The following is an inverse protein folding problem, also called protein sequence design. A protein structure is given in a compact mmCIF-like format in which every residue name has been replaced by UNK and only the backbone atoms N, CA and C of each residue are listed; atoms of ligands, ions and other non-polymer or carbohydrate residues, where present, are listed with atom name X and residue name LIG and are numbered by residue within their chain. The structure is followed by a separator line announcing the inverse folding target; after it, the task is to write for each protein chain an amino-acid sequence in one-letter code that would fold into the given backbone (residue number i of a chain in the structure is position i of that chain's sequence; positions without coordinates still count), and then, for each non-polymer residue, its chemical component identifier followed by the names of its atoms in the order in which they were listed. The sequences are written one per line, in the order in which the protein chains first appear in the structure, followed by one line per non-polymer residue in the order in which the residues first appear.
data_IF_257943821358
#
_entry.id   IF_257943821358
#
_cell.length_a   1.000
_cell.length_b   1.000
_cell.length_c   1.000
_cell.angle_alpha   90.00
_cell.angle_beta   90.00
_cell.angle_gamma   90.00
#
_symmetry.space_group_name_H-M   'P 1'
#
loop_
_entity.id
_entity.type
_entity.pdbx_description
1 polymer ?
#
# COMPACT_ATOMS: atom_id res chain seq x y z
N UNK A 1 -26.42 17.14 10.04
CA UNK A 1 -25.02 17.19 9.28
C UNK A 1 -24.77 16.38 8.39
N UNK A 2 -23.95 16.83 7.75
CA UNK A 2 -23.27 15.32 6.84
C UNK A 2 -22.35 14.92 7.23
N UNK A 3 -22.00 13.18 7.44
CA UNK A 3 -20.85 13.01 8.32
C UNK A 3 -19.86 13.20 7.52
N UNK A 4 -18.42 13.47 7.49
CA UNK A 4 -17.02 13.96 7.36
C UNK A 4 -16.66 12.02 6.88
N UNK A 5 -15.33 12.17 5.76
CA UNK A 5 -15.22 11.20 5.28
C UNK A 5 -14.33 10.36 6.51
N UNK A 6 -13.86 10.60 7.32
CA UNK A 6 -13.02 10.20 8.47
C UNK A 6 -14.07 9.45 9.36
N UNK A 7 -15.56 10.10 9.52
CA UNK A 7 -16.39 9.66 10.69
C UNK A 7 -16.82 8.69 9.63
N UNK A 8 -17.19 8.51 8.45
CA UNK A 8 -17.61 7.47 7.43
C UNK A 8 -17.04 5.94 7.75
N UNK A 9 -15.45 6.23 7.46
CA UNK A 9 -14.33 5.29 7.19
C UNK A 9 -14.10 4.11 9.00
N UNK A 10 -14.50 5.33 9.85
CA UNK A 10 -14.69 5.18 11.42
C UNK A 10 -15.74 4.00 11.87
N UNK A 11 -16.51 4.77 11.00
CA UNK A 11 -18.01 4.04 11.21
C UNK A 11 -18.35 2.36 10.81
N UNK A 12 -17.48 2.58 9.16
CA UNK A 12 -17.46 1.59 8.37
C UNK A 12 -17.11 0.36 8.88
N UNK A 13 -15.50 0.80 9.56
CA UNK A 13 -14.37 -0.39 9.99
C UNK A 13 -15.23 -1.09 11.60
N UNK A 14 -15.58 -0.07 12.42
CA UNK A 14 -16.43 -0.83 13.11
C UNK A 14 -17.53 -1.77 13.20
N UNK A 15 -18.04 -1.35 12.14
CA UNK A 15 -19.50 -2.54 11.55
C UNK A 15 -18.61 -3.34 10.80
N UNK A 16 -17.53 -3.49 10.45
CA UNK A 16 -16.60 -4.84 9.65
C UNK A 16 -16.27 -5.82 10.46
N UNK A 17 -15.42 -4.81 11.46
CA UNK A 17 -14.93 -5.58 12.60
C UNK A 17 -15.83 -5.98 13.86
N UNK A 18 -16.54 -5.54 14.50
CA UNK A 18 -17.37 -5.83 15.31
C UNK A 18 -18.63 -6.49 15.17
N UNK A 19 -19.44 -6.11 13.96
CA UNK A 19 -20.22 -7.08 13.30
C UNK A 19 -20.41 -8.34 12.13
N UNK A 20 -19.53 -7.73 11.43
CA UNK A 20 -19.39 -8.52 10.42
C UNK A 20 -18.05 -9.91 10.47
N UNK A 21 -17.13 -9.25 11.06
CA UNK A 21 -15.67 -10.40 11.31
C UNK A 21 -16.40 -11.78 11.99
N UNK A 22 -17.23 -11.46 13.05
CA UNK A 22 -17.21 -12.51 14.30
C UNK A 22 -18.41 -14.12 13.16
N UNK A 23 -18.95 -13.47 12.19
CA UNK A 23 -19.72 -14.60 11.60
C UNK A 23 -19.37 -14.81 10.20
N UNK A 24 -17.68 -14.27 9.77
CA UNK A 24 -17.07 -14.84 8.41
C UNK A 24 -16.57 -16.41 8.58
N UNK A 25 -17.11 -17.05 8.26
CA UNK A 25 -16.40 -18.21 7.98
C UNK A 25 -15.27 -18.61 7.51
N UNK A 26 -14.55 -19.65 7.67
CA UNK A 26 -13.25 -19.78 7.36
C UNK A 26 -12.04 -19.13 7.59
N UNK A 27 -10.94 -19.75 7.07
CA UNK A 27 -9.59 -18.92 7.13
C UNK A 27 -9.17 -17.77 6.34
N UNK A 28 -9.48 -18.41 5.04
CA UNK A 28 -9.02 -17.13 3.84
C UNK A 28 -10.17 -15.62 4.04
N UNK A 29 -11.68 -15.82 4.00
CA UNK A 29 -12.24 -15.01 3.85
C UNK A 29 -12.26 -14.02 5.16
N UNK A 30 -12.11 -14.68 6.36
CA UNK A 30 -11.47 -13.99 7.52
C UNK A 30 -10.34 -12.91 7.53
N UNK A 31 -9.23 -13.57 6.57
CA UNK A 31 -8.10 -13.47 6.30
C UNK A 31 -8.23 -12.00 5.25
N UNK A 32 -8.90 -12.39 4.43
CA UNK A 32 -9.26 -11.04 3.56
C UNK A 32 -9.78 -10.02 4.02
N UNK A 33 -10.82 -10.04 5.42
CA UNK A 33 -11.95 -9.33 5.51
C UNK A 33 -10.95 -8.26 6.88
N UNK A 34 -9.87 -8.76 7.29
CA UNK A 34 -8.76 -8.42 8.60
C UNK A 34 -7.86 -6.98 7.49
N UNK A 35 -7.54 -7.37 5.99
CA UNK A 35 -6.86 -6.81 5.10
C UNK A 35 -7.80 -5.90 5.51
N UNK A 36 -9.32 -6.07 4.58
CA UNK A 36 -9.74 -4.15 4.27
C UNK A 36 -10.36 -3.73 5.42
N UNK A 37 -10.42 -4.36 6.92
CA UNK A 37 -10.75 -3.73 8.18
C UNK A 37 -8.70 -2.58 7.89
N UNK A 38 -7.71 -3.43 8.43
CA UNK A 38 -6.15 -2.72 8.12
C UNK A 38 -6.51 -1.57 7.30
N UNK A 39 -6.52 -2.13 5.56
CA UNK A 39 -6.84 -0.91 4.66
C UNK A 39 -7.85 0.41 5.24
N UNK A 40 -8.78 -0.15 5.22
CA UNK A 40 -9.87 1.21 5.96
C UNK A 40 -9.27 1.50 7.21
N UNK A 41 -8.40 0.99 7.92
CA UNK A 41 -7.94 2.12 9.29
C UNK A 41 -6.43 2.97 9.02
N UNK A 42 -5.61 2.43 7.96
CA UNK A 42 -4.62 3.21 6.86
C UNK A 42 -5.35 4.31 6.40
N UNK A 43 -6.64 4.48 5.48
CA UNK A 43 -7.30 5.19 4.84
C UNK A 43 -7.83 6.45 6.15
N UNK A 44 -8.00 6.06 7.56
CA UNK A 44 -8.96 6.81 8.12
C UNK A 44 -7.45 7.89 8.89
N UNK A 45 -6.84 6.87 9.06
CA UNK A 45 -5.13 7.63 9.51
C UNK A 45 -4.77 8.93 8.87
N UNK A 46 -4.83 8.22 7.47
CA UNK A 46 -4.07 9.49 6.37
C UNK A 46 -4.77 10.26 5.49
N UNK A 47 -5.92 10.37 5.68
CA UNK A 47 -7.10 10.85 4.71
C UNK A 47 -7.09 12.13 5.15
N UNK A 48 -6.72 12.99 6.17
CA UNK A 48 -6.73 14.24 6.22
C UNK A 48 -5.41 14.93 5.08
N UNK A 49 -4.20 14.10 4.75
CA UNK A 49 -3.35 14.65 4.40
C UNK A 49 -3.24 14.36 3.16
N UNK A 50 -4.32 13.64 2.73
CA UNK A 50 -4.36 13.58 1.05
C UNK A 50 -4.71 14.73 0.24
N UNK A 51 -5.65 15.77 0.26
CA UNK A 51 -5.38 17.17 -0.35
C UNK A 51 -4.13 17.54 -0.30
N UNK A 52 -3.21 17.72 0.85
CA UNK A 52 -2.30 18.49 0.50
C UNK A 52 -1.48 17.54 -0.28
N UNK A 53 -1.22 16.42 0.26
CA UNK A 53 -0.26 15.77 -0.55
C UNK A 53 -0.52 15.38 -2.53
N UNK A 54 -1.97 15.39 -2.58
CA UNK A 54 -2.54 15.84 -4.05
C UNK A 54 -1.91 17.08 -4.89
N UNK A 55 -1.89 17.91 -3.75
CA UNK A 55 -1.41 19.23 -4.18
C UNK A 55 -0.01 19.45 -4.19
N UNK A 56 0.71 18.94 -3.55
CA UNK A 56 1.87 18.82 -3.93
C UNK A 56 2.83 18.13 -5.26
N UNK A 57 2.14 17.00 -5.00
CA UNK A 57 2.61 15.68 -5.93
C UNK A 57 2.15 16.64 -7.68
N UNK A 58 1.15 17.22 -8.01
CA UNK A 58 0.58 18.17 -8.79
C UNK A 58 1.70 18.88 -9.20
N UNK A 59 1.94 19.95 -8.70
CA UNK A 59 2.94 20.82 -8.50
C UNK A 59 4.23 19.84 -8.68
N UNK A 60 4.96 19.39 -7.81
CA UNK A 60 6.27 18.54 -8.61
C UNK A 60 6.02 17.59 -9.76
N UNK A 61 5.11 17.30 -10.46
CA UNK A 61 4.93 16.79 -11.59
C UNK A 61 5.21 18.16 -12.50
N UNK A 62 4.37 18.83 -12.40
CA UNK A 62 4.17 20.18 -13.30
C UNK A 62 5.83 20.79 -13.35
N UNK A 63 6.00 20.65 -12.60
CA UNK A 63 7.59 21.64 -12.06
C UNK A 63 8.56 20.37 -12.99
N UNK A 64 8.30 18.78 -12.50
CA UNK A 64 9.24 17.89 -13.97
C UNK A 64 8.96 18.05 -14.91
N UNK A 65 7.62 18.20 -15.57
CA UNK A 65 7.26 18.41 -16.79
C UNK A 65 7.64 19.92 -17.54
N UNK A 66 7.95 21.14 -16.87
CA UNK A 66 8.08 22.31 -17.09
C UNK A 66 9.80 22.50 -17.42
N UNK A 67 10.45 21.55 -16.47
CA UNK A 67 12.43 20.85 -16.90
C UNK A 67 12.63 20.27 -17.83
N UNK A 68 11.57 19.99 -18.63
CA UNK A 68 11.72 19.05 -19.51
C UNK A 68 11.89 19.10 -21.28
N UNK A 69 12.61 19.40 -22.19
CA UNK A 69 12.75 19.70 -23.50
C UNK A 69 12.29 18.46 -24.36
N UNK A 70 11.66 17.91 -24.54
CA UNK A 70 11.19 17.13 -24.97
C UNK A 70 11.40 17.09 -26.92
N UNK A 71 12.66 16.31 -27.16
CA UNK A 71 12.72 16.39 -28.63
C UNK A 71 11.51 16.15 -29.75
N UNK A 72 10.27 15.41 -28.93
CA UNK A 72 9.39 14.95 -29.62
C UNK A 72 8.46 16.10 -29.91
N UNK A 73 7.99 16.23 -31.10
CA UNK A 73 7.03 17.81 -31.12
C UNK A 73 5.66 17.52 -30.46
N UNK A 74 5.01 16.21 -30.66
CA UNK A 74 3.21 16.19 -30.35
C UNK A 74 3.36 16.10 -28.63
N UNK A 75 4.74 15.27 -28.24
CA UNK A 75 4.68 15.32 -26.38
C UNK A 75 4.89 16.71 -26.06
N UNK A 76 6.12 17.41 -26.95
CA UNK A 76 6.15 18.77 -26.19
C UNK A 76 5.33 19.77 -26.30
N UNK A 77 3.91 19.57 -27.77
CA UNK A 77 2.74 20.32 -27.32
C UNK A 77 1.86 20.28 -26.16
N UNK A 78 1.66 18.41 -26.03
CA UNK A 78 0.90 18.05 -25.19
C UNK A 78 1.63 18.66 -23.33
N UNK A 79 2.42 18.28 -23.61
CA UNK A 79 3.23 18.84 -21.81
C UNK A 79 2.85 20.86 -21.74
N UNK A 80 3.21 21.38 -23.11
CA UNK A 80 2.53 22.78 -23.18
C UNK A 80 1.67 23.06 -22.85
N UNK A 81 0.48 22.13 -23.42
CA UNK A 81 -1.32 22.55 -23.04
C UNK A 81 -1.55 21.91 -21.92
N UNK A 82 -1.11 20.50 -21.62
CA UNK A 82 -1.19 20.19 -19.76
C UNK A 82 -0.49 21.50 -18.71
N UNK A 83 0.31 22.12 -19.11
CA UNK A 83 0.98 23.09 -18.43
C UNK A 83 0.38 24.55 -18.62
N UNK A 84 -0.24 24.87 -19.68
CA UNK A 84 -1.41 25.74 -19.84
C UNK A 84 -2.48 25.71 -19.26
N UNK A 85 -3.30 24.93 -18.90
CA UNK A 85 -4.16 24.65 -17.86
C UNK A 85 -3.66 24.89 -16.35
N UNK A 86 -4.61 25.58 -15.59
CA UNK A 86 -4.14 25.74 -14.09
C UNK A 86 -4.67 24.94 -13.42
N UNK A 87 -3.50 24.40 -12.34
CA UNK A 87 -3.85 23.02 -11.02
C UNK A 87 -5.50 23.38 -10.61
N UNK A 88 -6.19 22.33 -10.77
CA UNK A 88 -7.58 21.96 -10.32
C UNK A 88 -7.01 22.65 -8.47
N UNK A 89 -8.79 23.15 -8.36
CA UNK A 89 -8.89 23.53 -5.97
C UNK A 89 -8.79 22.34 -6.07
N UNK A 90 -7.83 22.21 -5.12
CA UNK A 90 -8.05 21.04 -4.12
C UNK A 90 -8.79 21.03 -3.23
N UNK A 91 -9.81 21.43 -3.03
CA UNK A 91 -11.42 20.97 -2.62
C UNK A 91 -12.09 19.99 -3.15
N UNK A 92 -12.07 19.72 -4.91
CA UNK A 92 -12.92 18.99 -5.89
C UNK A 92 -11.44 17.99 -5.90
N UNK A 93 -11.42 16.86 -4.71
CA UNK A 93 -10.28 15.58 -5.20
C UNK A 93 -10.28 15.04 -6.19
N UNK A 94 -11.86 14.86 -7.07
CA UNK A 94 -11.52 14.47 -7.94
C UNK A 94 -11.18 14.48 -9.30
N UNK A 95 -11.56 16.08 -9.67
CA UNK A 95 -10.82 16.59 -10.55
C UNK A 95 -9.52 16.90 -10.03
N UNK A 96 -8.86 17.14 -9.18
CA UNK A 96 -7.43 16.97 -8.83
C UNK A 96 -6.65 15.95 -9.05
N UNK A 97 -7.52 14.55 -8.71
CA UNK A 97 -6.87 13.44 -9.01
C UNK A 97 -7.00 12.83 -10.50
N UNK A 98 -7.60 13.38 -11.25
CA UNK A 98 -8.50 13.57 -12.89
C UNK A 98 -6.81 14.26 -13.36
N UNK A 99 -6.62 15.25 -12.89
CA UNK A 99 -5.55 16.39 -13.78
C UNK A 99 -4.28 15.58 -13.14
N UNK A 100 -4.18 14.77 -12.12
CA UNK A 100 -2.80 14.39 -11.83
C UNK A 100 -2.41 12.88 -12.45
N UNK A 101 -3.45 12.33 -12.84
CA UNK A 101 -3.41 10.79 -13.69
C UNK A 101 -3.25 11.44 -15.07
N UNK A 102 -3.78 12.61 -15.26
CA UNK A 102 -3.16 12.88 -17.10
C UNK A 102 -1.85 13.32 -17.12
N UNK A 103 -1.39 14.39 -16.50
CA UNK A 103 0.13 14.65 -15.94
C UNK A 103 1.02 13.10 -15.97
N UNK A 104 0.76 12.16 -14.98
CA UNK A 104 1.10 10.77 -14.83
C UNK A 104 0.98 10.21 -16.40
N UNK A 105 0.19 10.61 -17.13
CA UNK A 105 0.63 9.40 -18.53
C UNK A 105 1.21 10.83 -19.51
N UNK A 106 1.32 11.80 -19.14
CA UNK A 106 2.31 12.47 -20.23
C UNK A 106 4.42 12.03 -19.59
N UNK A 107 3.96 12.08 -18.14
CA UNK A 107 5.16 11.60 -17.78
C UNK A 107 6.02 10.22 -18.25
N UNK A 108 4.73 9.05 -18.50
CA UNK A 108 5.14 8.20 -18.16
C UNK A 108 6.00 8.13 -20.26
N UNK A 109 5.19 8.89 -20.90
CA UNK A 109 5.78 9.38 -22.51
C UNK A 109 7.00 9.57 -22.64
N UNK A 110 7.52 10.48 -21.18
CA UNK A 110 8.80 11.36 -21.26
C UNK A 110 10.01 10.39 -20.53
N UNK A 111 9.26 9.81 -19.82
CA UNK A 111 9.81 8.65 -18.79
C UNK A 111 11.40 8.47 -19.75
N UNK A 112 11.42 7.97 -21.40
CA UNK A 112 12.61 7.30 -21.66
C UNK A 112 13.43 8.45 -22.45
N UNK A 113 13.32 10.00 -22.17
CA UNK A 113 13.77 11.06 -22.57
C UNK A 113 14.65 11.45 -21.21
N UNK A 114 13.88 11.43 -20.08
CA UNK A 114 14.05 11.80 -18.52
C UNK A 114 14.90 11.07 -17.78
N UNK A 115 14.78 9.77 -18.53
CA UNK A 115 15.81 8.98 -17.92
C UNK A 115 17.03 8.74 -18.17
N UNK A 116 17.28 9.61 -19.28
CA UNK A 116 18.85 10.15 -19.77
C UNK A 116 19.33 11.16 -18.95
N UNK A 117 18.39 11.73 -18.31
CA UNK A 117 19.11 13.20 -17.87
C UNK A 117 18.98 13.20 -16.35
N UNK A 118 19.58 14.15 -15.97
CA UNK A 118 20.44 13.88 -14.29
C UNK A 118 19.80 14.03 -13.03
N UNK A 119 18.88 12.76 -12.99
CA UNK A 119 18.38 12.46 -11.64
C UNK A 119 17.34 12.81 -11.20
N UNK A 120 16.62 13.79 -12.13
CA UNK A 120 15.26 14.42 -11.83
C UNK A 120 14.15 13.44 -11.67
N UNK A 121 14.26 12.54 -12.20
CA UNK A 121 13.03 11.57 -12.13
C UNK A 121 12.90 10.60 -10.91
N UNK A 122 14.69 10.49 -10.47
CA UNK A 122 14.73 9.45 -9.20
C UNK A 122 14.09 10.34 -7.81
N UNK A 123 14.41 11.75 -8.04
CA UNK A 123 13.74 12.61 -7.29
C UNK A 123 12.37 12.73 -6.92
N UNK A 124 11.89 13.01 -7.85
CA UNK A 124 10.29 13.03 -7.92
C UNK A 124 10.02 11.74 -7.39
N UNK A 125 10.53 10.16 -7.80
CA UNK A 125 10.14 9.08 -7.15
C UNK A 125 10.08 9.10 -5.60
N UNK A 126 11.32 9.30 -5.30
CA UNK A 126 11.92 8.90 -3.79
C UNK A 126 11.06 10.02 -3.15
N UNK A 127 10.38 11.80 -3.62
CA UNK A 127 9.87 12.55 -2.79
C UNK A 127 8.29 11.98 -2.37
N UNK A 128 8.27 11.62 -3.42
CA UNK A 128 6.70 10.43 -3.86
C UNK A 128 6.36 10.14 -2.65
N UNK A 129 7.23 8.92 -3.09
CA UNK A 129 7.15 7.39 -2.35
C UNK A 129 7.49 8.34 -0.44
N UNK A 130 8.36 9.07 -0.30
CA UNK A 130 8.49 9.38 1.10
C UNK A 130 7.48 9.75 1.90
N UNK A 131 6.56 10.90 1.37
CA UNK A 131 5.57 11.85 1.72
C UNK A 131 4.24 11.13 1.34
N UNK A 132 4.07 9.94 0.85
CA UNK A 132 2.89 8.90 0.43
C UNK A 132 1.69 9.42 1.85
N UNK A 133 0.76 9.35 2.37
CA UNK A 133 -0.02 9.51 2.89
C UNK A 133 -0.52 8.34 3.54
N UNK A 134 -0.78 7.28 2.83
CA UNK A 134 -2.06 6.00 3.13
C UNK A 134 -0.51 4.78 3.26
N UNK A 135 0.36 5.04 3.81
CA UNK A 135 1.26 3.83 4.04
C UNK A 135 1.04 3.05 5.38
N UNK A 136 0.63 1.69 4.69
CA UNK A 136 0.36 0.55 5.18
C UNK A 136 1.57 0.12 6.39
N UNK A 137 1.23 -0.09 7.58
CA UNK A 137 2.08 -0.47 8.65
C UNK A 137 2.76 -1.35 8.21
N UNK A 138 3.90 -1.95 8.81
CA UNK A 138 4.81 -3.03 8.23
C UNK A 138 3.79 -4.26 9.00
N UNK A 139 3.29 -5.33 8.47
CA UNK A 139 2.30 -6.32 9.05
C UNK A 139 3.58 -7.24 9.73
N UNK A 140 3.83 -6.83 11.17
CA UNK A 140 4.46 -8.13 12.11
C UNK A 140 3.76 -9.46 11.61
N UNK A 141 4.25 -10.31 10.94
CA UNK A 141 3.55 -11.72 10.90
C UNK A 141 3.29 -11.87 11.98
N UNK A 142 2.00 -12.69 12.61
CA UNK A 142 1.56 -13.38 13.90
C UNK A 142 2.55 -14.22 13.77
N UNK A 143 3.38 -14.07 15.59
CA UNK A 143 4.64 -15.21 15.66
C UNK A 143 3.90 -16.75 15.55
N UNK A 144 3.79 -17.45 14.56
CA UNK A 144 3.20 -18.80 14.44
C UNK A 144 3.25 -19.30 16.38
N UNK A 145 2.11 -20.05 16.59
CA UNK A 145 2.03 -20.46 18.53
C UNK A 145 3.34 -21.49 17.70
N UNK A 146 3.99 -21.85 18.89
CA UNK A 146 4.94 -22.58 18.97
C UNK A 146 4.10 -23.85 19.30
N UNK A 147 4.14 -25.05 18.39
CA UNK A 147 3.65 -25.90 18.96
C UNK A 147 4.37 -26.86 19.82
N UNK A 148 3.86 -26.71 21.16
CA UNK A 148 4.49 -27.67 22.71
C UNK A 148 4.53 -29.24 21.84
N UNK A 149 5.94 -29.81 21.62
CA UNK A 149 6.03 -30.86 21.49
C UNK A 149 5.47 -31.90 22.83
N UNK A 150 4.63 -32.59 22.63
CA UNK A 150 4.13 -33.29 23.54
C UNK A 150 5.66 -34.33 23.90
N UNK A 151 6.13 -33.92 24.89
CA UNK A 151 7.05 -35.08 25.65
C UNK A 151 6.56 -36.42 25.94
N UNK A 152 7.37 -37.29 25.26
CA UNK A 152 7.28 -38.26 25.33
C UNK A 152 7.70 -38.90 26.48
N UNK A 153 6.93 -39.64 27.80
CA UNK A 153 7.17 -39.48 29.03
C UNK A 153 6.62 -40.98 28.81
N UNK A 154 7.69 -41.86 28.54
CA UNK A 154 7.86 -43.13 28.55
C UNK A 154 8.88 -43.91 28.79
N UNK A 155 9.07 -43.71 30.15
CA UNK A 155 9.97 -45.05 31.12
C UNK A 155 9.39 -45.18 32.60
N UNK A 156 10.53 -46.54 33.58
CA UNK A 156 10.89 -47.73 32.75
C UNK A 156 10.17 -48.60 33.50
N UNK A 157 11.15 -49.94 33.70
CA UNK A 157 11.18 -50.90 34.29
C UNK A 157 10.06 -52.34 34.01
N UNK A 158 10.74 -53.63 33.53
CA UNK A 158 11.71 -54.10 34.59
C UNK A 158 11.87 -55.24 33.69
N UNK A 159 13.04 -55.73 33.16
CA UNK A 159 13.58 -57.43 33.72
C UNK A 159 12.82 -58.83 33.51
N UNK A 160 14.06 -60.03 33.24
CA UNK A 160 15.13 -60.29 33.17
C UNK A 160 15.37 -61.61 31.75
N UNK A 161 16.30 -61.95 31.55
CA UNK A 161 16.91 -63.45 31.56
C UNK A 161 16.39 -64.02 29.89
N UNK A 162 16.97 -65.13 29.68
CA UNK A 162 18.44 -65.48 29.74
C UNK A 162 18.77 -66.83 28.38
N UNK A 163 20.31 -66.53 28.08
CA UNK A 163 20.99 -67.96 27.85
C UNK A 163 20.21 -68.14 25.83
N UNK A 164 21.54 -67.70 25.20
CA UNK A 164 22.23 -68.95 24.67
C UNK A 164 21.87 -69.98 23.75
N UNK A 165 22.93 -69.82 22.60
CA UNK A 165 23.31 -70.90 21.89
C UNK A 165 23.10 -70.98 20.43
N UNK A 166 23.90 -70.49 19.11
CA UNK A 166 24.30 -70.90 18.20
C UNK A 166 23.43 -72.10 17.30
N UNK A 167 23.39 -71.50 16.04
CA UNK A 167 23.28 -72.67 14.94
C UNK A 167 24.34 -72.91 14.40
N UNK A 168 24.30 -74.41 14.37
CA UNK A 168 25.44 -75.37 13.03
C UNK A 168 26.99 -75.31 13.44
#
# INVERSE_FOLDING_TARGET
MRPTPTEQLAAARRILGDLVAPHVAGEYPAALLAGVIDALGVLERGWEDVPGFLVRDTARLRDLLAGHASDDAELAADIAGFLAVPAPDATDLRVLSAHLERGRGLLVRAVPALAASDGALHRYFDDHIREFPLRPAPRVPAAAPKNSEPQNTASPNTAPDAKGSRSC
#
